data_IF_007676293767
#
_entry.id   IF_007676293767
#
_cell.length_a   1.000
_cell.length_b   1.000
_cell.length_c   1.000
_cell.angle_alpha   90.00
_cell.angle_beta   90.00
_cell.angle_gamma   90.00
#
_symmetry.space_group_name_H-M   'P 1'
#
loop_
_entity.id
_entity.type
_entity.pdbx_description
1 polymer ?
#
# COMPACT_ATOMS: atom_id res chain seq x y z
N UNK A 1 -15.85 -20.51 15.80
CA UNK A 1 -16.24 -19.58 15.67
C UNK A 1 -15.91 -18.26 15.42
N UNK A 2 -15.00 -18.13 15.67
CA UNK A 2 -13.96 -17.18 15.32
C UNK A 2 -13.63 -16.32 14.48
N UNK A 3 -14.34 -17.25 13.15
CA UNK A 3 -13.86 -16.61 11.42
C UNK A 3 -15.42 -15.41 11.78
N UNK A 4 -16.42 -15.80 12.57
CA UNK A 4 -17.74 -14.37 13.13
C UNK A 4 -17.88 -13.34 13.36
N UNK A 5 -16.60 -13.04 14.52
CA UNK A 5 -16.22 -11.50 15.01
C UNK A 5 -15.77 -10.69 14.28
N UNK A 6 -16.99 -10.06 14.00
CA UNK A 6 -16.10 -8.90 12.97
C UNK A 6 -15.07 -7.75 13.56
N UNK A 7 -13.84 -7.95 13.15
CA UNK A 7 -12.82 -7.74 13.10
C UNK A 7 -12.69 -6.19 12.75
N UNK A 8 -12.53 -5.28 14.12
CA UNK A 8 -12.43 -3.99 13.83
C UNK A 8 -11.58 -3.76 12.86
N UNK A 9 -12.13 -2.51 11.80
CA UNK A 9 -11.45 -1.41 10.44
C UNK A 9 -10.27 -1.10 11.12
N UNK A 10 -9.53 -1.47 10.38
CA UNK A 10 -7.81 -0.49 10.70
C UNK A 10 -7.78 0.78 9.53
N UNK A 11 -7.72 1.98 10.66
CA UNK A 11 -7.00 2.78 9.44
C UNK A 11 -5.71 3.86 10.12
N UNK A 12 -5.41 4.26 9.18
CA UNK A 12 -4.03 5.37 9.52
C UNK A 12 -4.92 6.62 9.50
N UNK A 13 -4.32 7.72 10.21
CA UNK A 13 -5.00 9.28 10.52
C UNK A 13 -4.01 10.00 9.51
N UNK A 14 -4.37 11.00 8.59
CA UNK A 14 -3.39 11.73 7.86
C UNK A 14 -3.42 12.55 8.57
N UNK A 15 -2.04 12.93 9.32
CA UNK A 15 -0.86 13.87 9.99
C UNK A 15 -1.07 15.33 10.01
N UNK A 16 -0.82 15.33 8.59
CA UNK A 16 -0.78 16.61 8.47
C UNK A 16 -2.27 17.48 7.82
N UNK A 17 -3.48 16.90 7.90
CA UNK A 17 -4.61 17.78 8.21
C UNK A 17 -5.19 17.31 9.72
N UNK A 18 -4.73 16.19 10.36
CA UNK A 18 -5.17 16.53 11.58
C UNK A 18 -4.83 15.90 13.16
N UNK A 19 -4.62 16.34 14.12
CA UNK A 19 -4.07 15.38 15.29
C UNK A 19 -4.99 14.52 16.02
N UNK A 20 -4.26 13.61 16.33
CA UNK A 20 -4.83 12.25 16.65
C UNK A 20 -6.28 12.36 17.47
N UNK A 21 -6.02 13.15 18.77
CA UNK A 21 -7.07 13.64 19.64
C UNK A 21 -8.38 14.25 18.65
N UNK A 22 -7.83 15.29 18.09
CA UNK A 22 -8.95 15.85 17.26
C UNK A 22 -10.10 15.03 16.32
N UNK A 23 -9.46 13.89 15.67
CA UNK A 23 -10.10 12.98 14.90
C UNK A 23 -10.58 11.77 16.04
N UNK A 24 -10.42 11.49 16.96
CA UNK A 24 -11.24 10.97 18.20
C UNK A 24 -12.01 11.63 18.73
N UNK A 25 -11.93 12.66 18.77
CA UNK A 25 -13.16 13.58 19.09
C UNK A 25 -14.44 13.51 17.72
N UNK A 26 -14.07 13.86 16.46
CA UNK A 26 -15.02 13.92 15.50
C UNK A 26 -15.66 12.51 15.44
N UNK A 27 -15.00 11.54 15.60
CA UNK A 27 -14.94 9.97 15.19
C UNK A 27 -16.07 9.78 16.32
N UNK A 28 -16.37 9.82 17.72
CA UNK A 28 -17.17 9.46 18.64
C UNK A 28 -18.39 10.25 18.00
N UNK A 29 -17.88 11.56 17.34
CA UNK A 29 -19.30 12.75 17.55
C UNK A 29 -20.47 12.02 16.20
N UNK A 30 -19.46 11.46 15.24
CA UNK A 30 -20.06 10.72 14.45
C UNK A 30 -20.52 9.09 14.59
N UNK A 31 -20.42 8.83 16.19
CA UNK A 31 -21.03 7.37 16.76
C UNK A 31 -20.42 6.20 16.21
N UNK A 32 -18.45 6.32 16.04
CA UNK A 32 -17.82 5.48 15.37
C UNK A 32 -16.87 4.99 16.71
N UNK A 33 -17.09 3.75 17.24
CA UNK A 33 -16.14 3.47 18.12
C UNK A 33 -15.01 3.45 17.79
N UNK A 34 -13.86 3.90 18.54
CA UNK A 34 -12.03 4.17 18.28
C UNK A 34 -11.31 3.04 19.20
N UNK A 35 -10.79 2.26 18.63
CA UNK A 35 -9.57 1.84 19.30
C UNK A 35 -8.08 2.26 19.04
N UNK A 36 -7.38 2.17 19.73
CA UNK A 36 -5.62 2.61 20.12
C UNK A 36 -5.26 1.47 19.09
N UNK A 37 -3.80 1.36 18.83
CA UNK A 37 -2.79 0.58 18.30
C UNK A 37 -1.62 0.60 19.00
N UNK A 38 -0.91 0.23 19.91
CA UNK A 38 -0.25 0.48 20.31
C UNK A 38 1.42 0.72 20.04
N UNK A 39 1.18 -0.32 18.81
CA UNK A 39 2.89 -0.52 17.57
C UNK A 39 2.99 0.46 16.55
N UNK A 40 1.63 1.06 16.22
CA UNK A 40 1.61 1.95 15.15
C UNK A 40 0.65 3.39 15.31
N UNK A 41 1.19 4.47 16.09
CA UNK A 41 1.02 5.80 16.59
C UNK A 41 -0.03 6.19 15.35
N UNK A 42 0.25 6.22 14.24
CA UNK A 42 -0.72 7.28 13.44
C UNK A 42 -1.68 5.96 13.06
N UNK A 43 -1.93 4.98 13.32
CA UNK A 43 -3.13 4.14 13.15
C UNK A 43 -4.21 3.76 14.73
N UNK A 44 -5.30 3.38 13.82
CA UNK A 44 -6.35 3.52 14.82
C UNK A 44 -7.88 1.82 14.32
N UNK A 45 -8.40 1.74 15.43
CA UNK A 45 -9.34 0.68 15.09
C UNK A 45 -10.11 1.41 14.90
N UNK A 46 -11.41 1.30 13.89
CA UNK A 46 -12.63 1.52 13.94
C UNK A 46 -13.71 0.54 13.93
N UNK A 47 -14.70 0.62 14.86
CA UNK A 47 -15.93 0.13 14.57
C UNK A 47 -17.58 0.62 14.45
N UNK A 48 -18.36 -0.06 14.41
CA UNK A 48 -19.72 0.35 15.00
C UNK A 48 -20.17 2.04 14.19
N UNK A 49 -19.73 1.61 12.67
CA UNK A 49 -20.14 2.59 11.35
C UNK A 49 -21.08 1.70 10.48
N UNK A 50 -21.71 2.07 9.71
CA UNK A 50 -22.55 1.78 8.99
C UNK A 50 -21.57 1.48 7.67
N UNK A 51 -21.20 2.92 6.85
CA UNK A 51 -20.66 2.89 5.73
C UNK A 51 -19.42 4.33 6.19
N UNK A 52 -18.41 3.63 5.40
CA UNK A 52 -17.47 4.71 6.04
C UNK A 52 -17.49 5.82 5.05
N UNK A 53 -18.10 5.93 3.83
CA UNK A 53 -18.19 6.45 2.65
C UNK A 53 -19.95 7.55 3.48
N UNK A 54 -20.47 7.50 4.24
CA UNK A 54 -21.17 8.24 4.87
C UNK A 54 -20.72 9.25 6.25
N UNK A 55 -19.20 8.74 6.39
CA UNK A 55 -18.77 9.77 7.47
C UNK A 55 -18.19 10.46 6.59
N UNK A 56 -18.29 11.97 7.18
CA UNK A 56 -17.65 13.15 6.81
C UNK A 56 -16.16 13.09 7.24
N UNK A 57 -15.72 12.89 7.83
CA UNK A 57 -14.54 12.28 8.45
C UNK A 57 -13.79 11.54 7.55
N UNK A 58 -14.05 10.77 6.74
CA UNK A 58 -13.90 10.03 5.84
C UNK A 58 -13.48 10.66 4.31
N UNK A 59 -14.73 11.22 4.02
CA UNK A 59 -15.23 11.73 3.12
C UNK A 59 -14.05 13.05 2.68
N UNK A 60 -13.67 14.00 3.56
CA UNK A 60 -12.83 15.30 3.83
C UNK A 60 -11.38 14.76 4.07
N UNK A 61 -10.49 13.28 4.23
CA UNK A 61 -9.48 12.36 3.66
C UNK A 61 -8.87 12.58 4.96
N UNK A 62 -9.61 12.59 6.01
CA UNK A 62 -8.96 12.88 7.80
C UNK A 62 -8.20 11.43 7.76
N UNK A 63 -8.17 10.31 7.24
CA UNK A 63 -7.81 9.10 7.34
C UNK A 63 -7.85 8.30 6.08
N UNK A 64 -7.47 7.02 6.26
CA UNK A 64 -7.24 6.25 5.14
C UNK A 64 -7.58 4.87 5.27
N UNK A 65 -8.02 3.56 4.70
CA UNK A 65 -8.41 2.26 5.16
C UNK A 65 -6.71 1.95 5.05
N UNK A 66 -6.33 1.27 5.87
CA UNK A 66 -5.24 0.49 5.58
C UNK A 66 -4.52 -0.50 6.41
N UNK A 67 -4.09 -1.61 6.51
CA UNK A 67 -4.05 -2.91 7.01
C UNK A 67 -2.57 -2.67 7.82
N UNK A 68 -2.40 -2.90 9.12
CA UNK A 68 -1.48 -2.80 10.00
C UNK A 68 0.41 -2.89 9.15
N UNK A 69 0.06 -4.42 8.56
CA UNK A 69 1.03 -4.78 8.07
C UNK A 69 1.89 -4.37 6.81
N UNK A 70 0.53 -3.31 5.94
CA UNK A 70 0.86 -2.73 5.07
C UNK A 70 1.17 -1.22 4.99
N UNK A 71 0.54 -0.97 6.25
CA UNK A 71 1.20 0.25 6.93
C UNK A 71 3.07 -0.22 7.21
N UNK A 72 3.43 -1.07 7.93
CA UNK A 72 4.92 -1.55 7.57
C UNK A 72 5.57 -0.98 6.65
N UNK A 73 4.92 -1.10 5.11
CA UNK A 73 6.37 -1.39 4.38
C UNK A 73 6.65 0.49 4.48
N UNK A 74 5.59 1.28 4.18
CA UNK A 74 6.15 2.77 4.74
C UNK A 74 6.88 3.03 5.68
N UNK A 75 7.01 2.64 7.06
CA UNK A 75 7.67 2.73 8.06
C UNK A 75 8.81 2.14 7.59
N UNK A 76 9.27 1.05 7.11
CA UNK A 76 10.28 0.11 7.27
C UNK A 76 10.92 0.50 5.92
N UNK A 77 10.66 1.46 4.85
CA UNK A 77 11.22 2.43 4.24
C UNK A 77 12.41 3.23 4.64
N UNK A 78 12.10 3.40 5.61
CA UNK A 78 12.97 4.27 5.86
C UNK A 78 13.38 5.90 4.86
N UNK A 79 11.90 6.30 4.26
CA UNK A 79 12.36 7.32 3.60
C UNK A 79 12.66 8.48 4.18
N UNK A 80 12.79 9.46 3.17
CA UNK A 80 13.64 10.65 3.80
C UNK A 80 12.98 11.97 3.20
N UNK A 81 12.86 13.05 3.71
CA UNK A 81 13.00 14.14 3.10
C UNK A 81 13.90 14.75 1.70
N UNK A 82 12.92 14.51 0.47
CA UNK A 82 13.88 14.80 -1.00
C UNK A 82 13.63 13.71 -1.70
N UNK A 83 13.37 12.40 -1.12
CA UNK A 83 13.48 11.25 -1.78
C UNK A 83 12.75 11.05 -2.88
N UNK A 84 13.15 10.15 -3.88
CA UNK A 84 12.06 9.60 -5.51
C UNK A 84 11.70 8.62 -5.22
N UNK A 85 10.37 8.32 -5.03
CA UNK A 85 9.59 7.12 -4.65
C UNK A 85 8.95 6.79 -5.59
N UNK A 86 8.87 5.18 -6.23
CA UNK A 86 8.59 4.67 -7.43
C UNK A 86 7.33 3.52 -6.91
N UNK A 87 6.37 3.26 -6.94
CA UNK A 87 5.78 2.85 -6.12
C UNK A 87 5.03 1.95 -7.80
N UNK A 88 5.17 0.28 -7.90
CA UNK A 88 5.08 0.23 -9.50
C UNK A 88 3.66 -0.81 -9.60
N UNK A 89 2.99 -0.93 -7.91
CA UNK A 89 1.47 -1.98 -8.50
C UNK A 89 0.74 -0.70 -7.32
N UNK A 90 0.72 0.41 -7.24
CA UNK A 90 0.15 1.20 -6.06
C UNK A 90 -1.20 0.94 -5.95
N UNK A 91 -2.68 0.88 -6.93
CA UNK A 91 -3.72 1.05 -6.41
C UNK A 91 -4.32 -0.01 -5.28
N UNK A 92 -4.89 0.28 -3.93
CA UNK A 92 -5.15 1.77 -4.13
C UNK A 92 -5.13 2.58 -4.00
N UNK A 93 -3.76 2.96 -3.47
CA UNK A 93 -3.03 4.18 -3.04
C UNK A 93 -2.14 3.93 -1.29
N UNK A 94 -2.79 3.03 -0.92
CA UNK A 94 -2.41 2.93 0.77
C UNK A 94 -1.09 3.19 1.18
N UNK A 95 -0.03 2.33 0.39
CA UNK A 95 1.55 2.62 0.63
C UNK A 95 2.23 3.98 0.44
N UNK A 96 1.17 3.86 -1.06
CA UNK A 96 2.32 5.48 -1.41
C UNK A 96 1.94 6.47 -1.05
N UNK A 97 -0.03 6.91 -0.73
CA UNK A 97 0.12 7.95 -0.08
C UNK A 97 0.68 8.07 1.41
N UNK A 98 1.36 7.04 1.72
CA UNK A 98 1.33 7.01 3.87
C UNK A 98 2.98 7.34 3.00
N UNK A 99 3.43 7.18 2.12
CA UNK A 99 5.18 7.46 2.22
C UNK A 99 5.39 8.80 1.47
N UNK A 100 4.11 9.04 0.92
CA UNK A 100 4.53 10.95 0.28
C UNK A 100 3.45 11.84 2.00
N UNK A 101 3.18 11.25 3.07
CA UNK A 101 2.63 11.60 4.18
C UNK A 101 4.52 12.21 4.81
N UNK A 102 4.65 10.96 4.52
CA UNK A 102 6.57 10.22 5.17
C UNK A 102 7.31 11.95 5.01
N UNK A 103 6.95 11.70 3.60
CA UNK A 103 8.08 12.74 2.39
C UNK A 103 7.97 14.22 3.30
N UNK A 104 6.96 14.76 3.63
CA UNK A 104 6.39 16.22 4.48
C UNK A 104 6.55 16.85 3.26
N UNK A 105 6.11 17.23 1.99
CA UNK A 105 5.77 17.76 1.56
C UNK A 105 7.25 18.51 0.49
N UNK A 106 8.02 16.94 0.62
CA UNK A 106 9.37 17.02 -0.19
C UNK A 106 8.91 15.94 -1.21
N UNK A 107 10.62 16.21 -2.08
CA UNK A 107 10.66 14.93 -2.90
C UNK A 107 9.26 14.77 -3.82
N UNK A 108 9.53 13.37 -4.29
CA UNK A 108 7.85 12.94 -4.71
C UNK A 108 7.84 11.44 -5.14
N UNK A 109 6.53 11.16 -4.90
CA UNK A 109 6.23 9.45 -5.05
C UNK A 109 5.14 9.52 -6.55
N UNK A 110 5.77 8.66 -7.39
CA UNK A 110 5.32 8.33 -8.68
C UNK A 110 4.49 6.87 -8.48
N UNK A 111 3.44 6.86 -8.43
CA UNK A 111 2.14 6.01 -8.06
C UNK A 111 2.07 5.01 -9.29
N UNK A 112 1.76 4.10 -9.43
CA UNK A 112 1.67 3.21 -11.05
C UNK A 112 0.94 2.10 -10.86
N UNK A 113 -0.15 1.98 -11.88
CA UNK A 113 -0.65 0.51 -11.97
C UNK A 113 -1.01 0.02 -13.52
N UNK A 114 -1.40 -0.78 -13.50
CA UNK A 114 -1.73 -1.43 -15.10
C UNK A 114 -3.01 -0.98 -15.50
N UNK A 115 -3.94 -0.58 -14.82
CA UNK A 115 -5.24 -0.24 -15.49
C UNK A 115 -5.68 1.56 -15.37
N UNK A 116 -6.27 1.84 -15.77
CA UNK A 116 -6.92 3.27 -15.89
C UNK A 116 -7.79 2.78 -15.20
N UNK A 117 -8.53 1.79 -14.14
CA UNK A 117 -9.81 2.04 -13.45
C UNK A 117 -8.94 2.01 -12.40
N UNK A 118 -7.92 1.26 -11.87
CA UNK A 118 -6.92 1.29 -11.01
C UNK A 118 -6.65 2.83 -10.66
N UNK A 119 -6.18 3.02 -11.73
CA UNK A 119 -5.25 4.46 -11.37
C UNK A 119 -6.27 5.73 -11.34
N UNK A 120 -7.68 5.38 -11.93
CA UNK A 120 -8.76 6.64 -11.07
C UNK A 120 -8.61 6.23 -9.61
N UNK A 121 -9.07 5.00 -9.25
CA UNK A 121 -8.98 4.66 -7.78
C UNK A 121 -7.40 5.21 -6.96
N UNK A 122 -6.56 5.48 -7.48
CA UNK A 122 -5.33 6.03 -7.10
C UNK A 122 -5.74 7.77 -6.75
N UNK A 123 -5.94 8.50 -8.06
CA UNK A 123 -6.28 9.64 -8.15
C UNK A 123 -7.60 9.91 -6.98
N UNK A 124 -8.47 9.48 -7.14
CA UNK A 124 -9.21 9.77 -5.69
C UNK A 124 -8.97 9.89 -4.88
N UNK A 125 -8.35 8.70 -4.03
CA UNK A 125 -7.70 8.29 -2.99
C UNK A 125 -6.46 9.72 -2.57
N UNK A 126 -5.71 10.43 -3.72
CA UNK A 126 -4.74 11.19 -3.56
C UNK A 126 -5.43 12.35 -3.24
N UNK A 127 -6.35 12.80 -4.07
CA UNK A 127 -6.85 14.01 -4.44
C UNK A 127 -7.71 14.53 -2.77
N UNK A 128 -8.81 12.95 -2.34
CA UNK A 128 -9.07 13.05 -0.48
C UNK A 128 -8.25 13.28 0.19
N UNK A 129 -6.55 12.46 0.02
CA UNK A 129 -5.69 12.87 1.04
C UNK A 129 -5.07 14.22 1.18
N UNK A 130 -5.41 15.36 0.11
CA UNK A 130 -4.81 16.48 -0.16
C UNK A 130 -3.15 16.81 -0.50
N UNK A 131 -2.67 15.68 -0.55
CA UNK A 131 -1.40 15.62 -0.90
C UNK A 131 -0.54 16.37 -2.13
N UNK A 132 0.01 16.86 -2.79
CA UNK A 132 0.36 17.41 -3.90
C UNK A 132 1.53 16.87 -4.18
N UNK A 133 2.27 16.28 -3.29
CA UNK A 133 4.19 15.46 -3.88
C UNK A 133 3.77 13.90 -4.22
N UNK A 134 2.36 13.72 -5.06
CA UNK A 134 2.05 12.18 -5.79
C UNK A 134 1.70 12.36 -6.32
N UNK A 135 1.86 11.65 -7.88
CA UNK A 135 1.01 11.33 -8.87
C UNK A 135 0.76 9.99 -8.93
N UNK A 136 -0.36 9.91 -9.73
CA UNK A 136 -1.05 8.32 -10.58
C UNK A 136 -0.64 7.96 -12.08
N UNK A 137 0.30 7.29 -12.01
CA UNK A 137 0.38 7.12 -13.52
C UNK A 137 0.05 5.43 -14.07
N UNK A 138 -0.46 5.78 -15.20
CA UNK A 138 -0.95 4.06 -15.94
C UNK A 138 0.27 3.38 -16.23
N UNK A 139 0.49 2.52 -15.65
CA UNK A 139 2.08 1.83 -16.58
C UNK A 139 2.22 0.42 -16.06
N UNK A 140 2.54 -0.54 -17.42
CA UNK A 140 2.65 -2.02 -17.22
C UNK A 140 3.71 -1.94 -16.46
N UNK A 141 3.85 -2.53 -15.01
CA UNK A 141 5.44 -2.44 -14.43
C UNK A 141 6.39 -4.17 -15.25
N UNK A 142 5.82 -4.69 -16.05
CA UNK A 142 6.12 -5.45 -17.09
C UNK A 142 7.37 -5.08 -18.19
N UNK A 143 6.89 -3.77 -18.37
CA UNK A 143 8.12 -3.13 -19.27
C UNK A 143 8.52 -2.16 -18.64
N UNK A 144 9.63 -2.24 -19.68
CA UNK A 144 10.59 -1.55 -19.08
C UNK A 144 10.60 0.08 -19.50
N UNK A 145 10.64 1.04 -18.85
CA UNK A 145 10.95 2.57 -18.60
C UNK A 145 12.61 3.04 -18.64
N UNK A 146 12.78 3.49 -19.64
CA UNK A 146 14.15 3.98 -19.71
C UNK A 146 14.38 5.35 -18.84
N UNK A 147 13.27 6.27 -18.86
CA UNK A 147 13.11 7.42 -18.51
C UNK A 147 13.66 7.09 -16.89
N UNK A 148 13.32 6.00 -16.31
CA UNK A 148 13.29 5.66 -15.26
C UNK A 148 14.29 4.92 -14.52
N UNK A 149 15.38 4.65 -15.21
CA UNK A 149 16.66 3.68 -14.99
C UNK A 149 17.53 4.90 -14.04
N UNK A 150 17.69 4.09 -12.65
CA UNK A 150 18.36 4.41 -11.42
C UNK A 150 18.14 6.13 -11.57
N UNK A 151 16.87 6.31 -11.47
CA UNK A 151 16.18 7.31 -10.97
C UNK A 151 15.28 7.70 -9.51
N UNK A 152 15.23 6.00 -8.69
CA UNK A 152 14.38 6.24 -7.37
C UNK A 152 15.41 5.69 -6.42
N UNK A 153 15.05 6.91 -5.08
CA UNK A 153 15.42 6.39 -4.08
C UNK A 153 14.88 5.52 -3.59
N UNK A 154 13.91 5.08 -3.81
CA UNK A 154 13.01 4.05 -2.63
C UNK A 154 12.14 3.29 -4.38
N UNK A 155 12.09 1.93 -4.40
CA UNK A 155 11.53 1.13 -5.31
C UNK A 155 10.45 0.78 -4.59
N UNK A 156 9.17 0.55 -4.83
CA UNK A 156 8.02 -0.43 -4.24
C UNK A 156 7.41 -1.07 -4.82
N UNK A 157 7.65 -2.68 -4.61
CA UNK A 157 7.31 -3.51 -5.50
C UNK A 157 6.34 -4.42 -4.95
N UNK A 158 4.92 -3.60 -4.35
CA UNK A 158 3.98 -4.41 -3.65
C UNK A 158 3.37 -5.18 -4.45
N UNK A 159 3.87 -6.33 -5.02
CA UNK A 159 3.05 -7.49 -6.44
C UNK A 159 1.71 -8.04 -6.18
N UNK A 160 1.24 -8.05 -7.27
CA UNK A 160 0.01 -8.77 -7.71
C UNK A 160 0.46 -10.36 -7.24
N UNK A 161 -0.19 -11.05 -6.00
CA UNK A 161 -0.23 -12.30 -5.19
C UNK A 161 -1.35 -13.03 -4.90
N UNK A 162 -1.36 -14.26 -4.73
CA UNK A 162 -2.52 -15.33 -4.36
C UNK A 162 -3.41 -14.75 -3.37
N UNK A 163 -2.79 -13.56 -2.23
CA UNK A 163 -3.62 -12.98 -1.36
C UNK A 163 -4.01 -14.11 -0.10
N UNK A 164 -3.56 -15.41 0.16
CA UNK A 164 -3.71 -16.18 1.31
C UNK A 164 -3.54 -15.92 2.28
N UNK A 165 -2.84 -14.55 2.83
CA UNK A 165 -2.24 -13.55 4.02
C UNK A 165 -3.93 -13.07 4.16
N UNK A 166 -4.89 -12.33 3.10
CA UNK A 166 -5.98 -12.12 3.84
C UNK A 166 -7.36 -12.48 3.50
N UNK A 167 -7.17 -14.24 3.37
CA UNK A 167 -8.65 -14.73 3.49
C UNK A 167 -9.30 -14.57 4.26
N UNK A 168 -9.24 -14.09 5.55
CA UNK A 168 -10.35 -13.54 6.61
C UNK A 168 -11.28 -12.75 6.21
N UNK A 169 -10.44 -11.76 5.12
CA UNK A 169 -11.27 -10.70 4.69
C UNK A 169 -11.81 -10.74 2.83
N UNK A 170 -11.12 -11.73 2.36
CA UNK A 170 -11.67 -11.88 1.03
C UNK A 170 -11.56 -13.12 1.36
N UNK A 171 -12.75 -13.94 1.36
CA UNK A 171 -12.65 -15.51 1.58
C UNK A 171 -12.87 -16.03 0.02
N UNK A 172 -13.40 -15.39 -0.84
CA UNK A 172 -13.46 -15.84 -2.37
C UNK A 172 -12.29 -16.37 -3.07
N UNK A 173 -11.05 -15.74 -2.84
CA UNK A 173 -10.26 -16.33 -3.13
C UNK A 173 -10.00 -17.52 -2.83
N UNK A 174 -10.02 -17.83 -2.34
CA UNK A 174 -9.94 -19.77 -1.87
C UNK A 174 -10.52 -20.74 -2.85
N UNK A 175 -11.57 -20.05 -3.55
CA UNK A 175 -11.91 -20.59 -4.93
C UNK A 175 -11.19 -20.23 -6.28
N UNK A 176 -10.46 -19.51 -5.93
CA UNK A 176 -9.48 -19.04 -7.35
C UNK A 176 -8.10 -19.31 -7.44
N UNK A 177 -7.78 -19.62 -6.46
CA UNK A 177 -6.23 -20.50 -6.22
C UNK A 177 -6.37 -22.17 -6.17
N UNK A 178 -5.06 -22.41 -7.37
CA UNK A 178 -4.74 -23.54 -7.50
C UNK A 178 -3.56 -23.06 -7.60
N UNK A 179 -2.58 -24.44 -8.28
CA UNK A 179 -1.00 -24.89 -8.33
C UNK A 179 -0.66 -23.89 -9.83
N UNK A 180 -1.82 -23.90 -10.51
CA UNK A 180 -1.46 -23.28 -12.15
C UNK A 180 -1.43 -21.72 -11.75
N UNK A 181 -2.10 -21.22 -11.08
CA UNK A 181 -1.87 -19.67 -10.89
C UNK A 181 -1.25 -19.37 -10.41
N UNK A 182 -1.24 -20.28 -8.94
CA UNK A 182 0.18 -19.75 -8.31
C UNK A 182 1.60 -19.98 -8.82
N UNK A 183 2.08 -20.30 -10.08
CA UNK A 183 3.16 -20.45 -10.51
C UNK A 183 3.08 -19.13 -11.47
N UNK A 184 1.73 -19.22 -12.40
CA UNK A 184 1.92 -18.14 -12.93
C UNK A 184 1.80 -16.76 -12.63
N UNK A 185 1.38 -16.37 -10.93
CA UNK A 185 1.43 -15.40 -10.16
C UNK A 185 2.90 -15.22 -9.90
N UNK A 186 4.20 -16.27 -9.52
CA UNK A 186 5.54 -16.27 -9.20
C UNK A 186 6.15 -15.70 -10.36
N UNK A 187 6.08 -16.30 -11.55
CA UNK A 187 6.00 -15.62 -12.82
C UNK A 187 6.35 -14.31 -13.38
N UNK A 188 5.11 -13.58 -13.39
CA UNK A 188 4.95 -12.49 -13.53
C UNK A 188 5.66 -11.49 -11.95
N UNK A 189 5.60 -12.13 -11.11
CA UNK A 189 6.29 -11.32 -10.04
C UNK A 189 7.96 -11.34 -10.40
N UNK A 190 8.23 -12.37 -10.87
CA UNK A 190 9.64 -12.29 -10.99
C UNK A 190 10.07 -11.57 -12.37
N UNK A 191 9.41 -11.47 -13.55
CA UNK A 191 9.54 -10.79 -14.79
C UNK A 191 8.97 -9.26 -14.30
N UNK A 192 8.67 -8.83 -13.17
CA UNK A 192 8.22 -7.38 -12.66
C UNK A 192 9.76 -6.93 -12.14
N UNK A 193 10.17 -7.99 -11.15
CA UNK A 193 11.47 -7.58 -10.35
C UNK A 193 12.46 -7.30 -11.16
N UNK A 194 12.80 -8.58 -12.00
CA UNK A 194 13.55 -8.14 -13.37
C UNK A 194 13.77 -6.86 -14.08
N UNK A 195 12.83 -6.05 -14.02
CA UNK A 195 12.21 -4.42 -14.28
C UNK A 195 12.73 -3.62 -13.77
N UNK A 196 12.31 -3.61 -12.76
CA UNK A 196 12.10 -2.65 -11.60
C UNK A 196 13.12 -2.61 -10.71
N UNK A 197 14.09 -3.21 -10.92
CA UNK A 197 15.49 -3.33 -9.94
C UNK A 197 16.24 -2.20 -10.88
N UNK A 198 16.68 -2.35 -11.63
CA UNK A 198 16.71 -1.12 -12.51
C UNK A 198 16.54 0.48 -12.54
N UNK A 199 15.29 0.62 -12.04
CA UNK A 199 15.10 1.82 -11.43
C UNK A 199 15.72 2.54 -10.23
N UNK A 200 16.20 1.71 -9.28
CA UNK A 200 16.81 1.48 -8.16
C UNK A 200 17.92 2.58 -8.38
N UNK A 201 18.07 3.90 -7.40
CA UNK A 201 19.23 4.18 -7.48
C UNK A 201 20.34 3.13 -6.91
N UNK A 202 22.13 3.76 -7.29
CA UNK A 202 23.18 2.82 -6.67
C UNK A 202 22.78 3.45 -4.77
N UNK A 203 22.37 2.91 -4.18
CA UNK A 203 22.45 2.92 -2.28
C UNK A 203 21.10 3.18 -2.28
N UNK A 204 20.08 3.31 -3.34
CA UNK A 204 18.81 3.23 -2.89
C UNK A 204 18.35 2.03 -2.82
N UNK A 205 16.78 1.67 -2.18
CA UNK A 205 16.15 0.44 -1.82
C UNK A 205 14.92 0.09 -2.40
N UNK A 206 15.65 -1.40 -2.99
CA UNK A 206 13.67 -1.93 -3.58
C UNK A 206 12.99 -3.02 -2.24
N UNK A 207 11.91 -2.39 -2.21
CA UNK A 207 10.97 -2.62 -1.08
C UNK A 207 10.54 -3.72 -1.93
N UNK A 208 9.97 -5.27 -1.53
CA UNK A 208 9.63 -6.07 -2.04
C UNK A 208 8.39 -6.38 -0.83
N UNK A 209 6.94 -6.92 -1.32
CA UNK A 209 6.21 -6.65 -0.49
C UNK A 209 4.78 -7.81 -0.74
N UNK A 210 3.75 -8.49 -0.32
CA UNK A 210 2.80 -9.36 -0.80
C UNK A 210 2.10 -9.04 0.43
N UNK A 211 0.74 -9.83 -0.20
CA UNK A 211 -0.44 -9.90 0.93
C UNK A 211 -0.66 -11.47 0.80
N UNK A 212 0.25 -12.32 0.62
CA UNK A 212 0.18 -13.71 1.26
C UNK A 212 1.30 -14.14 1.99
N UNK A 213 1.03 -15.57 2.07
CA UNK A 213 2.04 -16.80 3.14
C UNK A 213 2.70 -17.75 2.15
N UNK A 214 2.34 -17.67 1.16
CA UNK A 214 3.36 -18.63 0.18
C UNK A 214 4.63 -18.19 0.26
N UNK A 215 5.14 -19.33 0.25
CA UNK A 215 6.74 -19.22 0.04
C UNK A 215 7.58 -18.97 -0.87
N UNK A 216 6.51 -19.77 -1.89
CA UNK A 216 7.39 -19.10 -3.40
C UNK A 216 7.34 -17.75 -3.80
N UNK A 217 6.33 -17.00 -3.34
CA UNK A 217 6.05 -15.68 -3.60
C UNK A 217 6.64 -15.03 -2.70
N UNK A 218 7.17 -15.63 -1.55
CA UNK A 218 7.93 -14.37 -1.04
C UNK A 218 9.29 -15.38 -0.79
N UNK A 219 9.65 -15.83 -0.15
CA UNK A 219 11.19 -16.23 0.33
C UNK A 219 12.06 -16.85 -0.81
N UNK A 220 11.16 -17.70 -1.84
CA UNK A 220 11.24 -18.51 -2.97
C UNK A 220 11.78 -16.93 -4.33
N UNK A 221 11.03 -15.91 -3.84
CA UNK A 221 11.28 -14.86 -4.78
C UNK A 221 12.27 -14.10 -4.48
N UNK A 222 12.56 -14.26 -3.17
CA UNK A 222 13.79 -13.44 -3.23
C UNK A 222 15.27 -13.86 -2.90
N UNK A 223 15.10 -15.44 -2.74
CA UNK A 223 16.08 -16.59 -3.42
C UNK A 223 16.39 -16.54 -4.49
N UNK A 224 15.75 -16.53 -5.48
CA UNK A 224 15.72 -16.15 -6.68
C UNK A 224 16.12 -14.71 -7.01
N UNK A 225 15.74 -13.78 -6.86
CA UNK A 225 16.30 -12.48 -7.22
C UNK A 225 18.05 -12.11 -6.57
N UNK A 226 18.05 -12.64 -5.36
CA UNK A 226 19.08 -12.58 -4.57
C UNK A 226 20.50 -13.68 -5.33
N UNK A 227 20.06 -14.53 -6.01
CA UNK A 227 20.81 -15.60 -7.07
C UNK A 227 21.10 -15.05 -8.28
N UNK A 228 19.74 -14.15 -9.07
CA UNK A 228 20.29 -14.28 -10.29
C UNK A 228 20.72 -12.76 -10.62
N UNK A 229 20.51 -11.37 -9.40
CA UNK A 229 21.42 -10.18 -9.65
C UNK A 229 22.20 -10.01 -8.35
#
# INVERSE_FOLDING_TARGET
SAFLEEKPLTVRFNEHKIKKEDLVGILKKEGVTVGEVPEIPCALYLSGYDHLSALPSFCEGLYQVQDLSSMQVALWSEVKEGDQVLDVCAAPGGKSIHIAELLNGTGHVEARDLTEYKVDLLRDNIERSGLTNIEAVCQDATVYDPDKKKSADIVIADLPCSGLGVLGKKPDLRYKMNEKTEADLVELQRKILSVVKDYVKPDGKLLYSTCTIHREENEGNVEWFLKEY
#
